data_IF_948815765270
#
_entry.id   IF_948815765270
#
_cell.length_a   1.000
_cell.length_b   1.000
_cell.length_c   1.000
_cell.angle_alpha   90.00
_cell.angle_beta   90.00
_cell.angle_gamma   90.00
#
_symmetry.space_group_name_H-M   'P 1'
#
loop_
_entity.id
_entity.type
_entity.pdbx_description
1 polymer ?
#
# COMPACT_ATOMS: atom_id res chain seq x y z
N UNK A 1 15.42 15.54 19.87
CA UNK A 1 14.98 15.13 19.05
C UNK A 1 15.77 14.95 17.48
N UNK A 2 15.95 13.38 17.36
CA UNK A 2 17.06 13.40 16.00
C UNK A 2 15.56 13.05 14.97
N UNK A 3 15.80 13.88 14.06
CA UNK A 3 15.07 13.72 12.87
C UNK A 3 14.85 12.31 12.52
N UNK A 4 13.96 11.72 12.12
CA UNK A 4 13.26 10.77 11.35
C UNK A 4 14.64 10.51 10.20
N UNK A 5 15.17 9.63 10.13
CA UNK A 5 16.35 9.79 8.94
C UNK A 5 15.69 8.64 8.15
N UNK A 6 14.89 8.63 7.22
CA UNK A 6 13.99 7.60 6.42
C UNK A 6 15.08 7.65 4.75
N UNK A 7 16.56 6.85 5.69
CA UNK A 7 17.64 6.99 4.71
C UNK A 7 17.57 5.74 3.98
N UNK A 8 17.52 5.80 2.65
CA UNK A 8 17.34 4.23 1.96
C UNK A 8 16.43 3.74 1.35
N UNK A 9 15.61 4.44 1.85
CA UNK A 9 14.18 4.33 1.46
C UNK A 9 13.26 4.65 0.21
N UNK A 10 12.50 3.80 -0.27
CA UNK A 10 12.06 4.13 -1.55
C UNK A 10 10.28 3.77 -1.37
N UNK A 11 9.34 4.42 -1.96
CA UNK A 11 8.30 4.31 -1.68
C UNK A 11 7.57 4.60 -3.38
N UNK A 12 6.16 4.15 -3.12
CA UNK A 12 5.27 4.33 -4.24
C UNK A 12 3.60 4.17 -3.36
N UNK A 13 2.93 5.05 -4.44
CA UNK A 13 1.27 4.78 -3.72
C UNK A 13 0.55 4.58 -5.00
N UNK A 14 -0.48 3.61 -4.90
CA UNK A 14 -1.35 3.19 -5.78
C UNK A 14 -2.95 3.54 -5.02
N UNK A 15 -3.61 4.78 -5.52
CA UNK A 15 -4.73 5.41 -5.44
C UNK A 15 -6.03 4.69 -6.41
N UNK A 16 -6.75 3.95 -5.69
CA UNK A 16 -8.03 3.09 -6.52
C UNK A 16 -9.34 4.05 -6.37
N UNK A 17 -9.99 4.23 -7.87
CA UNK A 17 -11.25 5.51 -7.71
C UNK A 17 -11.88 4.86 -9.22
N UNK A 18 -13.13 5.48 -8.96
CA UNK A 18 -13.93 4.90 -10.35
C UNK A 18 -14.01 6.57 -11.16
N UNK A 19 -13.92 6.84 -12.64
CA UNK A 19 -13.90 8.00 -13.09
C UNK A 19 -15.16 7.55 -14.36
N UNK A 20 -15.84 8.74 -14.41
CA UNK A 20 -17.29 8.89 -15.70
C UNK A 20 -15.96 8.73 -16.74
N UNK A 21 -16.27 8.00 -18.04
CA UNK A 21 -16.41 8.34 -19.39
C UNK A 21 -16.75 9.78 -19.95
N UNK A 22 -16.10 10.81 -20.55
CA UNK A 22 -16.47 11.27 -21.11
C UNK A 22 -17.70 11.33 -21.79
N UNK A 23 -18.85 12.61 -21.74
CA UNK A 23 -20.05 12.12 -22.60
C UNK A 23 -19.86 12.94 -23.79
N UNK A 24 -19.60 11.69 -24.54
CA UNK A 24 -19.82 11.53 -26.27
C UNK A 24 -19.78 10.73 -27.34
N UNK A 25 -20.11 10.78 -28.35
CA UNK A 25 -20.26 9.55 -29.75
C UNK A 25 -19.14 9.41 -30.02
N UNK A 26 -18.28 9.90 -30.14
CA UNK A 26 -16.93 10.32 -30.55
C UNK A 26 -16.31 8.61 -30.33
N UNK A 27 -16.85 7.98 -28.69
CA UNK A 27 -15.71 7.16 -27.84
C UNK A 27 -16.46 5.57 -28.54
N UNK A 28 -17.48 5.55 -29.07
CA UNK A 28 -18.51 4.42 -29.47
C UNK A 28 -17.06 3.28 -30.13
N UNK A 29 -16.27 3.39 -30.20
CA UNK A 29 -15.10 2.76 -30.81
C UNK A 29 -13.97 2.35 -29.45
N UNK A 30 -13.99 2.53 -28.43
CA UNK A 30 -13.26 2.62 -27.45
C UNK A 30 -14.06 1.84 -26.26
N UNK A 31 -12.60 1.15 -25.41
CA UNK A 31 -13.45 0.81 -24.05
C UNK A 31 -13.98 1.93 -22.86
N UNK A 32 -14.75 2.28 -22.55
CA UNK A 32 -15.21 2.89 -21.40
C UNK A 32 -14.20 3.13 -20.36
N UNK A 33 -13.47 2.29 -20.22
CA UNK A 33 -12.35 2.03 -18.95
C UNK A 33 -10.96 2.92 -19.56
N UNK A 34 -11.17 2.90 -20.90
CA UNK A 34 -9.62 3.69 -21.16
C UNK A 34 -10.25 4.76 -21.90
N UNK A 35 -11.16 4.99 -21.83
CA UNK A 35 -11.78 6.68 -22.07
C UNK A 35 -11.85 7.41 -20.70
N UNK A 36 -12.39 6.56 -19.82
CA UNK A 36 -12.16 7.29 -18.60
C UNK A 36 -11.08 7.66 -17.74
N UNK A 37 -9.80 7.09 -18.06
CA UNK A 37 -8.25 7.00 -17.43
C UNK A 37 -8.13 8.16 -18.58
N UNK A 38 -8.23 8.03 -19.76
CA UNK A 38 -7.30 8.93 -20.57
C UNK A 38 -7.72 10.33 -20.46
N UNK A 39 -9.48 10.66 -19.76
CA UNK A 39 -9.80 11.66 -19.62
C UNK A 39 -9.22 12.55 -18.46
N UNK A 40 -9.09 11.52 -17.42
CA UNK A 40 -8.77 12.27 -16.02
C UNK A 40 -7.34 12.63 -16.61
N UNK A 41 -6.42 11.92 -16.78
CA UNK A 41 -5.24 12.24 -16.95
C UNK A 41 -4.79 13.55 -17.94
N UNK A 42 -5.35 13.52 -18.96
CA UNK A 42 -5.39 14.85 -19.87
C UNK A 42 -5.85 16.27 -19.07
N UNK A 43 -7.23 16.25 -18.40
CA UNK A 43 -7.39 16.94 -17.92
C UNK A 43 -6.50 17.61 -17.08
N UNK A 44 -5.85 16.44 -16.20
CA UNK A 44 -4.66 16.62 -14.88
C UNK A 44 -3.53 17.67 -15.41
N UNK A 45 -3.21 17.58 -16.69
CA UNK A 45 -2.06 18.07 -17.39
C UNK A 45 -2.74 19.57 -17.80
N UNK A 46 -3.79 20.05 -17.26
CA UNK A 46 -4.26 21.41 -17.47
C UNK A 46 -3.79 22.33 -16.11
N UNK A 47 -3.67 21.13 -15.32
CA UNK A 47 -3.83 21.57 -13.54
C UNK A 47 -2.38 21.22 -12.94
N UNK A 48 -1.13 21.21 -13.42
CA UNK A 48 0.01 20.47 -12.73
C UNK A 48 1.32 20.36 -14.09
N UNK A 49 2.21 20.87 -13.92
CA UNK A 49 3.12 20.04 -14.47
C UNK A 49 4.04 18.87 -14.56
N UNK A 50 3.15 18.09 -13.19
CA UNK A 50 4.08 16.72 -12.87
C UNK A 50 3.61 15.87 -14.16
N UNK A 51 4.74 15.29 -14.40
CA UNK A 51 4.90 14.18 -15.81
C UNK A 51 3.63 13.37 -15.64
N UNK A 52 2.75 13.26 -16.58
CA UNK A 52 1.61 11.85 -16.49
C UNK A 52 1.71 11.12 -17.56
N UNK A 53 1.26 9.97 -16.89
CA UNK A 53 1.62 8.94 -18.55
C UNK A 53 0.31 7.63 -17.91
N UNK A 54 -1.00 7.26 -19.42
CA UNK A 54 -1.96 6.36 -18.87
C UNK A 54 -1.32 5.14 -20.10
N UNK A 55 -1.83 3.79 -18.72
CA UNK A 55 -1.42 2.92 -19.55
C UNK A 55 -3.07 2.69 -20.97
N UNK A 56 -2.49 1.92 -21.99
CA UNK A 56 -3.44 1.45 -22.62
C UNK A 56 -4.06 0.52 -22.76
N UNK A 57 -4.94 -0.30 -23.37
CA UNK A 57 -5.28 -1.88 -23.23
C UNK A 57 -5.92 -1.94 -24.15
N UNK A 58 -5.61 -2.05 -25.24
CA UNK A 58 -5.75 -2.56 -26.88
C UNK A 58 -4.31 -3.37 -27.22
N UNK A 59 -5.47 -3.96 -28.71
CA UNK A 59 -4.53 -4.73 -29.37
C UNK A 59 -3.71 -3.50 -30.34
N UNK A 60 -2.60 -4.52 -31.14
CA UNK A 60 -1.47 -3.43 -32.02
C UNK A 60 -2.01 -2.95 -32.92
N UNK A 61 -3.27 -3.27 -33.74
CA UNK A 61 -4.46 -2.24 -34.55
C UNK A 61 -5.56 -1.53 -33.81
N UNK A 62 -6.12 -1.52 -32.80
CA UNK A 62 -7.16 -0.88 -32.11
C UNK A 62 -7.35 0.56 -32.05
N UNK A 63 -7.95 1.04 -32.31
CA UNK A 63 -8.19 2.60 -31.65
C UNK A 63 -8.41 2.37 -30.29
N UNK A 64 -7.28 3.45 -29.38
CA UNK A 64 -7.35 3.35 -28.10
C UNK A 64 -7.44 4.54 -27.59
N UNK A 65 -8.80 4.90 -26.58
CA UNK A 65 -8.57 6.47 -26.46
C UNK A 65 -7.66 7.14 -25.50
N UNK A 66 -6.60 6.53 -24.95
CA UNK A 66 -5.66 6.67 -24.18
C UNK A 66 -4.23 7.04 -25.39
N UNK A 67 -4.43 6.57 -26.75
CA UNK A 67 -3.21 6.64 -27.47
C UNK A 67 -3.24 7.68 -28.88
N UNK A 68 -4.91 8.03 -28.86
CA UNK A 68 -5.23 8.42 -30.38
C UNK A 68 -4.57 9.29 -30.18
N UNK A 69 -4.61 10.34 -29.92
CA UNK A 69 -3.96 11.96 -29.49
C UNK A 69 -2.25 11.80 -29.05
N UNK A 70 -1.87 10.75 -29.04
CA UNK A 70 -0.53 10.69 -28.15
C UNK A 70 0.21 10.67 -29.48
N UNK A 71 1.44 11.25 -29.95
CA UNK A 71 2.54 11.16 -31.17
C UNK A 71 3.56 9.53 -30.33
N UNK A 72 4.09 8.78 -31.76
CA UNK A 72 4.70 7.89 -31.54
C UNK A 72 6.02 8.07 -30.99
N UNK A 73 6.26 9.06 -30.53
CA UNK A 73 7.89 9.11 -29.94
C UNK A 73 7.70 9.23 -28.37
N UNK A 74 6.27 9.51 -27.78
CA UNK A 74 5.89 9.33 -26.27
C UNK A 74 5.22 8.07 -26.20
N UNK A 75 5.42 6.85 -27.00
CA UNK A 75 4.72 5.80 -26.32
C UNK A 75 5.50 4.98 -26.44
N UNK A 76 5.52 4.11 -24.82
CA UNK A 76 6.62 2.67 -25.05
C UNK A 76 5.59 1.41 -24.18
N UNK A 77 5.49 0.88 -25.08
CA UNK A 77 5.19 -0.51 -25.30
C UNK A 77 3.60 -0.21 -24.97
N UNK A 78 2.92 -0.44 -23.79
CA UNK A 78 1.70 0.16 -23.51
C UNK A 78 1.27 1.44 -22.64
N UNK A 79 2.73 2.04 -22.31
CA UNK A 79 2.13 3.09 -21.62
C UNK A 79 2.74 4.37 -23.05
N UNK A 80 1.86 5.63 -22.73
CA UNK A 80 1.30 6.61 -23.10
C UNK A 80 1.60 7.69 -22.39
N UNK A 81 2.77 8.88 -22.57
CA UNK A 81 3.27 9.96 -22.18
C UNK A 81 2.60 11.29 -22.28
N UNK A 82 1.46 11.44 -21.67
CA UNK A 82 0.53 12.64 -22.10
C UNK A 82 1.09 13.99 -21.70
N UNK A 83 1.98 13.96 -20.93
CA UNK A 83 2.93 15.03 -19.95
C UNK A 83 3.95 14.70 -19.45
N UNK A 84 5.09 14.23 -20.73
CA UNK A 84 6.55 13.68 -20.03
C UNK A 84 6.97 14.88 -19.63
N UNK A 85 7.87 14.60 -18.63
CA UNK A 85 8.59 15.39 -17.90
C UNK A 85 10.32 16.18 -18.73
N UNK A 86 10.85 16.56 -18.04
CA UNK A 86 11.94 17.96 -19.16
C UNK A 86 12.66 16.48 -19.58
N UNK A 87 13.18 15.44 -19.22
CA UNK A 87 13.97 15.01 -19.54
C UNK A 87 13.91 13.68 -20.42
N UNK A 88 14.65 13.19 -20.98
CA UNK A 88 14.34 11.34 -21.75
C UNK A 88 14.25 10.73 -20.85
N UNK A 89 14.88 10.55 -19.58
CA UNK A 89 14.68 9.34 -18.58
C UNK A 89 13.11 9.70 -17.62
N UNK A 90 12.50 11.02 -18.17
CA UNK A 90 11.37 11.09 -17.51
C UNK A 90 10.40 10.28 -18.38
N UNK A 91 11.13 9.54 -19.10
CA UNK A 91 10.34 8.07 -20.13
C UNK A 91 10.20 6.84 -18.91
N UNK A 92 10.76 6.78 -17.83
CA UNK A 92 9.89 5.31 -17.30
C UNK A 92 8.95 5.67 -17.07
N UNK A 93 8.32 4.69 -16.61
CA UNK A 93 6.86 4.36 -16.03
C UNK A 93 6.95 4.50 -14.22
N UNK A 94 7.96 4.84 -13.47
CA UNK A 94 8.85 4.66 -12.82
C UNK A 94 9.05 5.72 -12.11
N UNK A 95 8.93 7.26 -13.38
CA UNK A 95 8.97 8.51 -12.87
C UNK A 95 7.68 9.38 -13.22
N UNK A 96 6.70 8.90 -13.29
CA UNK A 96 5.38 9.92 -13.81
C UNK A 96 4.35 8.79 -13.24
N UNK A 97 3.52 10.11 -12.56
CA UNK A 97 2.24 9.34 -12.46
C UNK A 97 1.17 8.87 -13.28
N UNK A 98 1.15 7.34 -13.02
CA UNK A 98 0.77 6.33 -14.36
C UNK A 98 -0.84 6.07 -14.07
N UNK A 99 -2.01 6.22 -14.40
CA UNK A 99 -2.94 5.63 -14.60
C UNK A 99 -3.17 4.44 -15.40
N UNK A 100 -3.80 3.32 -14.47
CA UNK A 100 -3.78 2.22 -15.12
C UNK A 100 -5.23 1.58 -14.87
N UNK A 101 -5.49 0.59 -15.73
CA UNK A 101 -7.10 -0.03 -15.30
C UNK A 101 -6.88 -0.62 -13.91
N UNK A 102 -8.08 -0.66 -13.46
CA UNK A 102 -8.00 -1.47 -12.04
C UNK A 102 -10.11 -2.07 -12.15
N UNK A 103 -9.60 -3.01 -11.68
CA UNK A 103 -11.04 -4.11 -11.26
C UNK A 103 -11.20 -4.03 -9.83
N UNK A 104 -12.72 -3.09 -10.14
CA UNK A 104 -13.90 -3.03 -8.79
C UNK A 104 -15.05 -2.91 -8.64
N UNK A 105 -15.34 -4.12 -7.69
CA UNK A 105 -16.58 -4.64 -8.09
C UNK A 105 -18.02 -3.72 -7.25
N UNK A 106 -17.31 -2.33 -7.27
CA UNK A 106 -18.27 -1.75 -6.91
C UNK A 106 -19.39 -1.45 -6.02
N UNK A 107 -19.23 -1.74 -4.64
CA UNK A 107 -19.90 -2.28 -3.39
C UNK A 107 -21.00 -1.24 -3.00
N UNK A 108 -20.89 0.31 -3.27
CA UNK A 108 -21.66 1.14 -2.33
C UNK A 108 -22.92 1.52 -3.85
N UNK A 109 -24.57 1.04 -3.80
CA UNK A 109 -25.44 1.36 -4.50
C UNK A 109 -25.30 2.20 -5.63
N UNK A 110 -24.80 3.19 -5.02
CA UNK A 110 -24.65 4.60 -6.20
C UNK A 110 -23.82 4.43 -6.98
N UNK A 111 -22.34 3.81 -6.89
CA UNK A 111 -21.73 3.65 -7.48
C UNK A 111 -22.04 2.06 -8.52
N UNK A 112 -22.59 1.00 -7.92
CA UNK A 112 -23.23 0.08 -8.77
C UNK A 112 -24.15 0.47 -9.74
N UNK A 113 -24.78 1.84 -9.58
CA UNK A 113 -25.82 2.53 -10.44
C UNK A 113 -25.04 2.94 -11.48
N UNK A 114 -24.33 3.61 -11.10
CA UNK A 114 -23.08 4.59 -12.17
C UNK A 114 -22.29 3.90 -12.96
N UNK A 115 -21.65 2.49 -12.72
CA UNK A 115 -20.72 1.65 -13.33
C UNK A 115 -19.70 2.07 -14.11
N UNK A 116 -19.20 2.92 -13.29
CA UNK A 116 -18.27 3.68 -13.63
C UNK A 116 -16.72 3.18 -13.65
N UNK A 117 -16.00 2.73 -14.66
CA UNK A 117 -14.85 2.17 -15.02
C UNK A 117 -13.59 2.51 -13.57
N UNK A 118 -13.50 1.30 -13.13
CA UNK A 118 -12.28 1.47 -12.17
C UNK A 118 -10.67 2.15 -12.86
N UNK A 119 -9.89 3.05 -12.05
CA UNK A 119 -8.89 3.34 -12.60
C UNK A 119 -7.95 3.03 -11.01
N UNK A 120 -6.68 2.97 -11.33
CA UNK A 120 -5.22 3.12 -10.23
C UNK A 120 -4.86 3.96 -11.03
N UNK A 121 -4.65 4.95 -9.86
CA UNK A 121 -3.47 6.34 -10.13
C UNK A 121 -1.91 5.53 -9.75
N UNK A 122 -0.95 5.30 -9.71
CA UNK A 122 0.26 5.12 -9.52
C UNK A 122 1.26 6.36 -8.96
N UNK A 123 1.58 6.36 -7.99
CA UNK A 123 2.70 7.78 -7.89
C UNK A 123 4.22 7.10 -8.52
N UNK A 124 5.06 8.11 -9.06
CA UNK A 124 6.23 7.85 -9.59
C UNK A 124 6.99 7.06 -7.68
N UNK A 125 7.75 6.12 -8.29
CA UNK A 125 9.01 5.81 -6.78
C UNK A 125 9.29 7.14 -6.10
N UNK A 126 8.94 7.75 -5.52
CA UNK A 126 9.53 8.48 -4.20
C UNK A 126 10.37 8.23 -3.72
N UNK A 127 11.35 9.27 -3.20
CA UNK A 127 12.31 8.64 -2.28
C UNK A 127 12.51 9.80 -1.05
N UNK A 128 13.28 8.89 -0.29
CA UNK A 128 13.36 10.14 1.39
C UNK A 128 13.04 11.22 1.96
N UNK A 129 13.73 12.34 0.50
CA UNK A 129 13.53 13.57 0.98
C UNK A 129 11.65 13.62 0.34
N UNK A 130 11.16 13.29 -0.19
CA UNK A 130 9.69 13.64 -0.15
C UNK A 130 8.67 12.99 0.65
N UNK A 131 9.40 12.22 1.75
CA UNK A 131 8.22 11.84 2.46
C UNK A 131 8.98 12.43 3.90
N UNK A 132 10.40 13.03 3.96
CA UNK A 132 10.76 13.85 5.08
C UNK A 132 10.34 15.54 4.69
N UNK A 133 9.78 16.19 4.05
CA UNK A 133 9.10 17.11 2.96
C UNK A 133 7.53 17.05 3.35
N UNK A 134 7.03 15.83 3.31
CA UNK A 134 5.41 15.53 4.45
C UNK A 134 4.93 15.15 2.72
N UNK A 135 5.47 14.93 1.74
CA UNK A 135 4.53 14.31 0.29
C UNK A 135 4.70 15.50 -0.36
N UNK A 136 5.15 16.81 -1.01
CA UNK A 136 4.80 18.03 -1.42
C UNK A 136 4.06 17.64 -2.79
N UNK A 137 4.82 16.37 -3.71
CA UNK A 137 4.53 16.24 -5.01
C UNK A 137 2.96 15.55 -4.62
N UNK A 138 2.92 14.46 -4.00
CA UNK A 138 1.16 13.83 -4.14
C UNK A 138 0.51 15.30 -3.67
N UNK A 139 1.14 16.19 -2.78
CA UNK A 139 -0.22 17.19 -2.26
C UNK A 139 -0.51 18.02 -3.38
N UNK A 140 0.38 18.39 -4.38
CA UNK A 140 -0.23 19.31 -5.63
C UNK A 140 -0.25 18.15 -6.59
N UNK A 141 -0.59 17.21 -7.11
CA UNK A 141 -0.76 16.26 -7.47
C UNK A 141 -3.10 16.11 -7.22
N UNK A 142 -2.77 15.90 -5.80
CA UNK A 142 -4.39 15.77 -5.54
C UNK A 142 -5.21 17.13 -5.62
N UNK A 143 -4.42 18.07 -5.11
CA UNK A 143 -4.73 19.18 -5.34
C UNK A 143 -5.39 19.76 -6.98
N UNK A 144 -4.44 19.00 -7.51
CA UNK A 144 -4.83 19.23 -8.92
C UNK A 144 -6.00 18.60 -9.30
N UNK A 145 -6.07 17.59 -9.39
CA UNK A 145 -6.71 16.25 -9.80
C UNK A 145 -8.37 17.31 -9.03
N UNK A 146 -8.47 17.92 -7.95
CA UNK A 146 -9.69 18.62 -7.46
C UNK A 146 -9.95 19.79 -8.43
N UNK A 147 -8.86 20.61 -8.94
CA UNK A 147 -9.42 21.26 -10.08
C UNK A 147 -9.20 20.71 -11.37
N UNK A 148 -9.48 19.92 -11.78
CA UNK A 148 -10.01 19.01 -13.28
C UNK A 148 -11.56 19.31 -13.69
N UNK A 149 -12.68 19.08 -12.53
CA UNK A 149 -14.14 19.08 -12.75
C UNK A 149 -14.33 17.81 -12.70
N UNK A 150 -13.53 16.49 -13.27
CA UNK A 150 -13.55 15.43 -13.81
C UNK A 150 -14.43 14.72 -12.53
N UNK A 151 -15.63 13.67 -13.14
CA UNK A 151 -16.48 13.28 -12.33
C UNK A 151 -15.81 12.14 -11.35
N UNK A 152 -15.36 12.20 -10.60
CA UNK A 152 -14.46 10.88 -9.50
C UNK A 152 -15.37 10.27 -8.47
N UNK A 153 -15.28 9.30 -8.24
CA UNK A 153 -15.96 9.09 -7.20
C UNK A 153 -15.28 7.58 -6.31
N UNK A 154 -15.32 7.45 -5.21
CA UNK A 154 -14.77 5.99 -4.88
C UNK A 154 -15.87 5.06 -3.79
N UNK A 155 -15.19 4.07 -3.70
CA UNK A 155 -16.51 3.49 -2.34
C UNK A 155 -15.08 2.34 -1.30
N UNK A 156 -16.11 1.59 -0.54
CA UNK A 156 -15.18 0.80 0.41
C UNK A 156 -14.35 -0.48 -0.88
N UNK A 157 -14.75 -0.44 -1.47
CA UNK A 157 -14.05 -1.59 -3.17
C UNK A 157 -12.65 -0.54 -3.45
N UNK A 158 -12.47 0.79 -3.04
CA UNK A 158 -11.06 1.56 -3.69
C UNK A 158 -10.08 1.57 -2.02
N UNK A 159 -9.47 0.93 -2.69
CA UNK A 159 -8.01 1.14 -1.43
C UNK A 159 -6.93 2.07 -2.19
N UNK A 160 -5.99 2.41 -0.73
CA UNK A 160 -4.76 2.44 -1.44
C UNK A 160 -3.89 1.98 -0.89
N UNK A 161 -2.70 1.71 -1.86
CA UNK A 161 -1.64 0.62 -1.75
C UNK A 161 -0.67 1.16 -1.31
N UNK A 162 0.25 1.03 -0.52
CA UNK A 162 1.83 1.64 -0.44
C UNK A 162 2.83 0.62 -0.54
N UNK A 163 3.62 0.57 -1.51
CA UNK A 163 4.45 -0.13 -2.06
C UNK A 163 5.98 0.84 -1.15
N UNK A 164 6.77 0.11 -0.16
CA UNK A 164 7.85 0.65 0.18
C UNK A 164 9.08 -0.37 -0.07
N UNK A 165 10.42 -0.01 -0.71
CA UNK A 165 11.41 -0.67 -0.85
C UNK A 165 12.62 -0.01 -0.29
N UNK A 166 13.60 -0.76 -0.48
CA UNK A 166 14.91 -0.02 0.05
C UNK A 166 15.71 0.03 -0.94
N UNK A 167 16.80 1.34 -1.21
CA UNK A 167 18.01 1.20 -2.17
C UNK A 167 18.83 0.30 -2.64
N UNK A 168 19.52 -0.50 -1.78
CA UNK A 168 19.86 -2.01 -1.26
C UNK A 168 19.11 -3.21 -2.07
N UNK A 169 17.98 -3.00 -2.10
CA UNK A 169 17.00 -4.30 -2.80
C UNK A 169 16.11 -4.98 -1.40
N UNK A 170 15.04 -5.12 -1.70
CA UNK A 170 14.75 -6.50 -0.61
C UNK A 170 15.86 -7.87 -0.95
N UNK A 171 15.71 -7.91 0.80
CA UNK A 171 16.08 -9.27 1.16
C UNK A 171 15.15 -10.10 1.72
N UNK A 172 15.32 -11.37 1.74
CA UNK A 172 14.19 -12.11 2.67
C UNK A 172 14.89 -12.10 3.90
N UNK A 173 15.75 -11.81 4.26
CA UNK A 173 15.85 -11.20 6.03
C UNK A 173 14.98 -10.24 6.15
N UNK A 174 15.05 -9.34 5.77
CA UNK A 174 14.29 -7.81 5.72
C UNK A 174 13.06 -7.82 6.07
N UNK A 175 12.59 -8.54 4.92
CA UNK A 175 11.21 -9.21 4.63
C UNK A 175 10.23 -10.49 5.45
N UNK A 176 11.30 -10.73 6.42
CA UNK A 176 10.64 -11.41 7.35
C UNK A 176 10.83 -10.58 8.51
N UNK A 177 11.82 -9.72 8.85
CA UNK A 177 11.15 -8.78 9.90
C UNK A 177 10.70 -7.90 9.63
N UNK A 178 10.19 -7.12 8.58
CA UNK A 178 8.83 -5.99 8.07
C UNK A 178 7.54 -7.34 8.75
N UNK A 179 7.37 -8.35 8.33
CA UNK A 179 6.00 -9.20 8.07
C UNK A 179 6.50 -9.16 10.01
N UNK A 180 7.33 -10.09 10.48
CA UNK A 180 6.90 -9.97 11.94
C UNK A 180 6.54 -8.75 12.63
N UNK A 181 7.13 -7.54 12.33
CA UNK A 181 6.63 -5.93 12.50
C UNK A 181 5.18 -6.53 12.48
N UNK A 182 4.89 -6.05 11.39
CA UNK A 182 2.94 -6.54 10.86
C UNK A 182 2.55 -7.30 11.61
N UNK A 183 2.77 -8.84 11.55
CA UNK A 183 1.94 -9.77 12.68
C UNK A 183 1.55 -8.95 14.44
N UNK A 184 2.83 -8.38 14.75
CA UNK A 184 2.35 -7.74 15.90
C UNK A 184 1.91 -6.42 16.35
N UNK A 185 1.96 -5.96 15.17
CA UNK A 185 0.81 -4.54 15.11
C UNK A 185 -0.64 -4.69 14.36
N UNK A 186 -0.98 -5.78 13.72
CA UNK A 186 -2.20 -6.03 12.51
C UNK A 186 -3.42 -5.13 13.68
N UNK A 187 -3.09 -5.95 14.08
CA UNK A 187 -5.07 -5.54 15.13
C UNK A 187 -4.94 -4.41 16.43
N UNK A 188 -3.60 -3.85 16.82
CA UNK A 188 -3.90 -3.11 17.52
C UNK A 188 -3.27 -1.45 17.15
N UNK A 189 -2.21 -1.38 16.09
CA UNK A 189 -2.15 -0.22 15.52
C UNK A 189 -2.35 0.06 13.70
N UNK A 190 -2.78 -1.31 12.91
CA UNK A 190 -2.56 -1.18 11.91
C UNK A 190 -4.31 -1.17 11.02
N UNK A 191 -4.51 -1.91 11.47
CA UNK A 191 -6.25 -2.14 11.25
C UNK A 191 -7.21 -0.73 12.28
N UNK A 192 -6.40 -0.49 13.23
CA UNK A 192 -7.17 0.32 14.12
C UNK A 192 -6.89 1.89 13.42
N UNK A 193 -6.02 1.92 12.84
CA UNK A 193 -5.45 3.58 11.71
C UNK A 193 -6.42 3.31 10.21
N UNK A 194 -7.07 2.51 9.99
CA UNK A 194 -7.48 2.04 8.68
C UNK A 194 -9.12 1.91 8.93
N UNK A 195 -10.30 2.57 7.99
CA UNK A 195 -11.30 2.25 8.03
C UNK A 195 -12.36 1.03 8.50
N UNK A 196 -13.28 0.77 9.09
CA UNK A 196 -13.54 -0.62 9.57
C UNK A 196 -13.89 -1.35 8.65
N UNK A 197 -14.63 -0.68 7.22
CA UNK A 197 -14.73 -1.42 5.90
C UNK A 197 -13.51 -2.36 5.59
N UNK A 198 -12.40 -1.92 6.17
CA UNK A 198 -11.02 -2.58 5.09
C UNK A 198 -10.84 -3.65 6.10
N UNK A 199 -11.54 -4.24 7.55
CA UNK A 199 -11.08 -5.30 8.33
C UNK A 199 -11.59 -6.04 7.71
N UNK A 200 -12.40 -6.54 6.91
CA UNK A 200 -12.90 -7.64 6.51
C UNK A 200 -13.24 -7.49 4.78
N UNK A 201 -12.48 -6.76 4.78
CA UNK A 201 -12.21 -6.60 2.87
C UNK A 201 -11.27 -7.86 2.48
N UNK A 202 -11.92 -8.23 1.30
CA UNK A 202 -12.02 -9.88 0.44
C UNK A 202 -9.79 -9.02 0.30
N UNK A 203 -10.21 -8.09 -0.43
CA UNK A 203 -8.92 -7.14 -0.79
C UNK A 203 -7.92 -6.61 -0.18
N UNK A 204 -8.17 -6.78 1.05
CA UNK A 204 -7.44 -6.31 2.29
C UNK A 204 -7.11 -7.60 3.36
N UNK A 205 -7.73 -8.45 3.28
CA UNK A 205 -7.43 -9.45 4.21
C UNK A 205 -6.70 -9.57 5.40
N UNK A 206 -7.13 -9.53 6.90
CA UNK A 206 -5.46 -9.25 7.90
C UNK A 206 -4.88 -10.39 7.27
N UNK A 207 -3.79 -10.67 7.64
CA UNK A 207 -2.66 -11.48 7.63
C UNK A 207 -2.71 -12.67 8.37
N UNK A 208 -2.70 -12.07 9.63
CA UNK A 208 -2.53 -13.08 10.77
C UNK A 208 -4.11 -13.83 10.76
N UNK A 209 -5.15 -13.44 9.98
CA UNK A 209 -6.56 -14.48 10.09
C UNK A 209 -6.27 -14.88 8.90
N UNK A 210 -6.35 -14.57 7.50
CA UNK A 210 -6.37 -15.38 6.24
C UNK A 210 -5.57 -15.79 5.53
N UNK A 211 -4.10 -15.33 5.71
CA UNK A 211 -3.06 -15.65 4.72
C UNK A 211 -2.08 -17.35 4.79
N UNK A 212 -1.83 -17.36 4.70
CA UNK A 212 -1.39 -19.44 4.48
C UNK A 212 -0.63 -19.35 5.82
N UNK A 213 -0.03 -18.61 6.49
CA UNK A 213 1.02 -18.49 7.16
C UNK A 213 0.15 -18.85 8.64
N UNK A 214 -1.42 -18.05 8.62
CA UNK A 214 -2.43 -17.97 9.68
C UNK A 214 -2.88 -19.41 9.74
N UNK A 215 -3.45 -20.12 9.16
CA UNK A 215 -3.85 -21.09 8.28
C UNK A 215 -2.91 -22.56 8.49
N UNK A 216 -2.01 -22.26 8.23
CA UNK A 216 -0.89 -23.71 8.04
C UNK A 216 -0.86 -24.46 9.59
N UNK A 217 -0.89 -25.21 9.72
CA UNK A 217 -0.26 -26.66 11.07
C UNK A 217 1.51 -25.96 11.17
N UNK A 218 1.74 -26.28 12.12
CA UNK A 218 2.79 -26.20 12.81
C UNK A 218 3.88 -27.30 11.84
N UNK A 219 4.61 -26.15 10.76
CA UNK A 219 6.00 -26.83 10.45
C UNK A 219 6.90 -27.16 11.42
N UNK A 220 7.75 -28.32 10.71
CA UNK A 220 9.22 -28.48 11.35
C UNK A 220 10.16 -27.48 10.86
N UNK A 221 10.63 -27.00 11.74
CA UNK A 221 12.05 -25.34 11.22
C UNK A 221 13.08 -26.66 11.53
N UNK A 222 14.13 -25.76 10.51
CA UNK A 222 15.85 -26.20 10.54
C UNK A 222 16.11 -26.02 11.63
N UNK A 223 17.10 -26.22 12.23
CA UNK A 223 17.62 -26.01 13.48
C UNK A 223 18.58 -24.54 13.10
N UNK A 224 19.53 -24.22 11.72
CA UNK A 224 19.66 -22.86 11.33
C UNK A 224 17.89 -21.53 11.60
N UNK A 225 16.99 -21.76 11.16
CA UNK A 225 16.06 -20.82 10.59
C UNK A 225 15.05 -20.77 12.46
N UNK A 226 15.19 -21.68 13.31
CA UNK A 226 14.62 -21.92 14.65
C UNK A 226 16.16 -20.59 15.49
N UNK A 227 17.44 -20.36 15.17
CA UNK A 227 18.40 -20.05 15.76
C UNK A 227 18.29 -18.87 15.30
N UNK A 228 18.35 -18.04 14.15
CA UNK A 228 17.30 -17.29 13.41
C UNK A 228 16.37 -16.50 14.22
N UNK A 229 15.18 -17.20 14.14
CA UNK A 229 13.72 -17.07 14.74
C UNK A 229 14.00 -16.27 16.68
N UNK A 230 14.87 -17.27 17.00
CA UNK A 230 15.82 -17.12 18.50
C UNK A 230 15.89 -15.64 18.87
N UNK A 231 16.38 -15.51 17.63
CA UNK A 231 17.90 -13.83 17.41
C UNK A 231 16.62 -12.60 17.74
N UNK A 232 15.83 -13.17 17.10
CA UNK A 232 14.79 -11.88 16.87
C UNK A 232 13.52 -11.77 17.97
N UNK A 233 12.97 -13.08 18.10
CA UNK A 233 11.89 -13.36 18.91
C UNK A 233 11.30 -13.76 20.01
N UNK A 234 11.31 -13.07 21.17
CA UNK A 234 11.13 -13.84 21.92
C UNK A 234 10.67 -14.66 22.12
N UNK A 235 10.43 -15.83 23.82
CA UNK A 235 10.39 -17.10 23.28
C UNK A 235 8.92 -16.82 23.89
N UNK A 236 8.24 -17.99 23.22
CA UNK A 236 6.46 -18.42 22.78
C UNK A 236 6.16 -17.94 24.52
N UNK A 237 6.61 -17.72 25.62
CA UNK A 237 6.39 -17.99 27.17
C UNK A 237 6.28 -16.78 27.66
N UNK A 238 6.82 -15.47 27.20
CA UNK A 238 6.49 -14.29 27.13
C UNK A 238 5.60 -13.76 26.34
N UNK A 239 4.78 -14.49 25.24
CA UNK A 239 4.02 -13.67 24.76
C UNK A 239 2.55 -14.27 25.34
N UNK A 240 1.79 -13.04 25.65
CA UNK A 240 0.58 -13.27 26.96
C UNK A 240 -0.61 -13.20 25.87
N UNK A 241 -1.74 -14.43 26.18
CA UNK A 241 -3.40 -13.56 25.69
C UNK A 241 -3.57 -12.09 25.77
N UNK A 242 -3.82 -11.78 24.58
CA UNK A 242 -4.47 -10.43 24.81
C UNK A 242 -4.91 -9.83 23.35
N UNK A 243 -5.89 -8.52 22.90
CA UNK A 243 -6.29 -8.68 21.60
C UNK A 243 -5.52 -8.19 20.01
N UNK A 244 -3.86 -7.78 21.07
CA UNK A 244 -3.22 -7.98 19.39
C UNK A 244 -2.86 -9.55 18.75
N UNK A 245 -3.14 -10.66 19.99
CA UNK A 245 -2.79 -11.57 19.28
C UNK A 245 -4.09 -12.74 19.58
N UNK A 246 -5.42 -11.75 19.22
CA UNK A 246 -6.93 -12.93 19.37
C UNK A 246 -6.70 -13.65 20.67
N UNK A 247 -6.01 -13.47 21.60
CA UNK A 247 -5.83 -14.15 22.53
C UNK A 247 -5.44 -15.93 22.65
N UNK A 248 -4.93 -15.97 21.59
CA UNK A 248 -4.13 -17.46 20.76
C UNK A 248 -2.59 -16.76 20.28
N UNK A 249 -1.78 -16.32 21.61
CA UNK A 249 -0.27 -16.26 21.66
C UNK A 249 0.48 -17.68 20.97
N UNK A 250 -0.34 -18.68 20.89
CA UNK A 250 0.48 -19.90 20.55
C UNK A 250 0.29 -19.94 18.47
N UNK A 251 -1.37 -19.66 18.31
CA UNK A 251 -0.85 -19.86 16.79
C UNK A 251 -0.01 -18.83 16.39
N UNK A 252 -0.11 -17.44 17.07
CA UNK A 252 0.57 -16.28 16.77
C UNK A 252 2.25 -16.35 16.62
N UNK A 253 2.64 -16.97 17.46
CA UNK A 253 4.24 -17.64 17.62
C UNK A 253 4.42 -18.71 16.58
N UNK A 254 3.48 -19.57 16.38
CA UNK A 254 3.69 -20.61 14.90
C UNK A 254 3.83 -19.89 13.74
N UNK A 255 3.03 -18.72 13.60
CA UNK A 255 2.54 -18.04 12.45
C UNK A 255 4.19 -17.61 11.97
N UNK A 256 4.25 -17.06 13.10
CA UNK A 256 5.67 -15.86 13.32
C UNK A 256 7.00 -17.19 12.61
N UNK A 257 7.00 -18.29 13.30
CA UNK A 257 7.92 -19.49 13.55
C UNK A 257 8.00 -19.45 11.59
N UNK A 258 7.06 -19.85 10.94
CA UNK A 258 6.72 -20.37 9.75
C UNK A 258 6.95 -19.14 8.56
N UNK A 259 6.94 -17.45 8.89
CA UNK A 259 7.60 -16.62 8.26
C UNK A 259 8.97 -16.63 8.40
N UNK A 260 9.33 -16.78 9.44
CA UNK A 260 10.96 -17.28 9.57
C UNK A 260 11.91 -18.73 8.97
N UNK A 261 10.94 -19.29 8.70
CA UNK A 261 11.34 -20.91 8.05
C UNK A 261 11.49 -20.49 6.76
N UNK A 262 10.88 -19.68 5.71
CA UNK A 262 10.70 -19.13 4.32
C UNK A 262 12.12 -18.74 4.33
N UNK A 263 12.89 -19.56 2.86
CA UNK A 263 14.23 -19.90 2.46
C UNK A 263 14.29 -18.49 1.63
N UNK A 264 13.44 -18.01 0.65
CA UNK A 264 13.79 -16.58 -0.05
C UNK A 264 12.56 -15.88 -0.05
N UNK A 265 12.05 -14.99 -0.82
CA UNK A 265 11.13 -13.68 -1.20
C UNK A 265 9.97 -14.44 -1.54
N UNK A 266 10.07 -15.12 -2.56
CA UNK A 266 9.10 -15.88 -3.64
C UNK A 266 7.92 -17.08 -2.31
N UNK A 267 9.06 -17.61 -1.56
CA UNK A 267 8.01 -18.91 -0.60
C UNK A 267 7.59 -17.45 0.52
N UNK A 268 7.78 -16.92 0.99
CA UNK A 268 7.48 -15.78 2.08
C UNK A 268 5.98 -14.90 1.14
N UNK A 269 6.53 -14.41 0.13
CA UNK A 269 5.17 -13.91 -0.80
C UNK A 269 3.74 -15.04 -0.48
N UNK A 270 4.51 -16.07 -1.05
CA UNK A 270 3.27 -17.37 -1.12
C UNK A 270 2.45 -17.49 0.46
N UNK A 271 3.22 -17.80 1.39
CA UNK A 271 3.39 -17.58 2.74
C UNK A 271 2.00 -16.20 3.10
N UNK A 272 1.66 -15.32 2.48
CA UNK A 272 1.55 -14.33 3.04
C UNK A 272 0.16 -14.11 2.09
N UNK A 273 -0.15 -15.02 0.95
CA UNK A 273 -1.25 -15.14 0.33
C UNK A 273 -2.43 -15.68 0.99
N UNK A 274 -3.85 -15.42 0.79
CA UNK A 274 -5.14 -16.02 1.38
C UNK A 274 -5.52 -16.83 0.45
N UNK A 275 -5.52 -18.70 0.98
CA UNK A 275 -5.53 -19.84 -0.18
C UNK A 275 -4.64 -19.54 -1.10
N UNK A 276 -3.32 -19.12 -0.79
CA UNK A 276 -1.99 -18.89 -1.87
C UNK A 276 -2.37 -18.41 -3.12
N UNK A 277 -3.35 -17.76 -3.44
CA UNK A 277 -3.80 -17.19 -4.78
C UNK A 277 -4.28 -15.90 -4.27
N UNK A 278 -4.51 -14.96 -3.33
CA UNK A 278 -4.88 -13.33 -3.46
C UNK A 278 -4.34 -12.85 -2.27
N UNK A 279 -3.83 -11.82 -2.33
CA UNK A 279 -2.91 -10.88 -1.66
C UNK A 279 -3.89 -10.78 -0.38
N UNK A 280 -3.25 -11.01 0.64
CA UNK A 280 -3.65 -10.15 1.79
C UNK A 280 -3.69 -8.30 2.01
N UNK A 281 -3.74 -8.33 3.51
CA UNK A 281 -3.55 -6.67 3.58
C UNK A 281 -2.10 -6.43 3.92
N UNK A 282 -1.12 -7.22 4.29
CA UNK A 282 0.19 -7.79 3.34
C UNK A 282 0.81 -8.22 2.34
N UNK A 283 1.54 -7.75 1.40
CA UNK A 283 2.25 -9.07 0.23
C UNK A 283 3.53 -8.72 -0.04
N UNK A 284 4.15 -9.45 -0.47
CA UNK A 284 5.57 -9.05 -1.65
C UNK A 284 5.57 -8.87 -3.02
N UNK A 285 5.55 -7.92 -3.33
CA UNK A 285 5.84 -7.07 -4.75
C UNK A 285 6.73 -7.80 -5.47
N UNK A 286 6.72 -8.89 -5.88
CA UNK A 286 8.45 -9.41 -6.65
C UNK A 286 8.67 -8.43 -7.92
N UNK A 287 9.70 -7.99 -8.19
CA UNK A 287 10.48 -7.71 -8.98
C UNK A 287 11.67 -8.15 -9.33
N UNK A 288 11.91 -8.43 -10.89
CA UNK A 288 13.32 -8.94 -11.24
C UNK A 288 13.94 -7.41 -11.46
N UNK A 289 15.61 -8.18 -11.37
CA UNK A 289 16.59 -6.76 -11.28
C UNK A 289 16.19 -5.69 -12.30
N UNK A 290 15.31 -5.73 -13.74
CA UNK A 290 15.18 -4.79 -13.98
C UNK A 290 13.85 -3.72 -13.78
N UNK A 291 13.52 -4.03 -12.31
CA UNK A 291 12.03 -3.71 -12.26
C UNK A 291 10.74 -4.09 -12.82
N UNK A 292 10.92 -5.31 -13.35
CA UNK A 292 9.51 -5.68 -13.90
C UNK A 292 9.15 -6.58 -12.67
N UNK A 293 7.55 -6.31 -12.47
CA UNK A 293 6.89 -7.68 -11.94
C UNK A 293 6.91 -8.85 -12.70
N UNK A 294 7.42 -10.00 -12.52
CA UNK A 294 7.30 -11.28 -12.66
C UNK A 294 5.87 -11.95 -13.02
N UNK A 295 5.54 -12.30 -14.31
CA UNK A 295 3.81 -12.94 -13.97
C UNK A 295 3.86 -14.34 -13.83
N UNK A 296 5.15 -14.75 -14.04
CA UNK A 296 5.02 -16.16 -13.98
C UNK A 296 6.20 -16.54 -12.94
N UNK A 297 5.61 -17.17 -11.99
CA UNK A 297 5.97 -17.84 -10.56
C UNK A 297 7.70 -18.35 -11.15
N UNK A 298 8.75 -18.03 -11.61
CA UNK A 298 9.91 -18.83 -12.10
C UNK A 298 10.25 -18.37 -10.64
N UNK A 299 11.13 -19.32 -9.89
CA UNK A 299 12.33 -19.53 -9.06
C UNK A 299 13.37 -18.36 -9.85
N UNK A 300 13.08 -16.92 -9.95
CA UNK A 300 14.07 -15.77 -10.18
C UNK A 300 14.71 -15.73 -8.94
N UNK A 301 16.04 -15.31 -8.51
CA UNK A 301 16.65 -14.89 -7.26
C UNK A 301 16.01 -13.59 -7.66
N UNK A 302 15.04 -13.56 -6.35
CA UNK A 302 14.76 -11.71 -6.02
C UNK A 302 15.35 -11.06 -4.96
N UNK A 303 16.65 -11.86 -4.42
CA UNK A 303 17.33 -11.13 -3.48
C UNK A 303 18.25 -9.66 -3.88
N UNK A 304 17.59 -8.90 -2.89
CA UNK A 304 18.76 -7.63 -3.78
C UNK A 304 18.08 -7.10 -4.55
N UNK A 305 16.63 -7.56 -5.04
CA UNK A 305 16.15 -6.77 -6.11
C UNK A 305 15.51 -5.57 -5.99
N UNK A 306 14.51 -4.61 -6.69
CA UNK A 306 13.86 -3.50 -6.45
C UNK A 306 12.43 -3.72 -5.91
N UNK A 307 12.24 -5.56 -5.63
CA UNK A 307 10.78 -6.06 -4.78
C UNK A 307 10.30 -5.28 -3.71
N UNK A 308 9.51 -4.56 -3.43
CA UNK A 308 8.93 -3.92 -2.45
C UNK A 308 7.71 -4.84 -1.64
N UNK A 309 7.69 -4.24 0.19
CA UNK A 309 6.59 -4.64 1.01
C UNK A 309 5.12 -4.03 0.13
N UNK A 310 4.14 -4.45 0.48
CA UNK A 310 3.12 -3.75 -0.38
C UNK A 310 2.05 -4.02 1.22
N UNK A 311 1.64 -2.64 1.13
CA UNK A 311 0.10 -2.27 2.33
C UNK A 311 -0.60 -2.56 1.70
N UNK A 312 -1.88 -2.83 1.63
CA UNK A 312 -3.04 -3.00 1.26
C UNK A 312 -4.17 -2.88 2.27
N UNK A 313 -3.51 -1.83 3.39
CA UNK A 313 -4.87 -1.97 4.75
C UNK A 313 -5.51 -0.87 4.26
N UNK A 314 -4.93 0.12 4.25
CA UNK A 314 -5.91 1.54 3.60
C UNK A 314 -6.88 1.70 2.80
N UNK A 315 -8.47 2.14 3.27
CA UNK A 315 -8.70 2.54 2.32
C UNK A 315 -8.58 3.93 1.69
N UNK A 316 -9.09 4.12 0.00
CA UNK A 316 -8.20 5.27 -0.78
C UNK A 316 -9.07 6.21 0.33
N UNK A 317 -8.24 7.51 -0.54
CA UNK A 317 -8.27 9.14 0.08
C UNK A 317 -7.87 10.19 -0.71
N UNK A 318 -8.69 10.98 -0.96
CA UNK A 318 -7.78 12.21 -1.41
C UNK A 318 -7.52 13.51 -0.44
N UNK A 319 -7.40 12.96 0.89
CA UNK A 319 -6.93 14.02 2.25
C UNK A 319 -5.60 13.36 1.63
N UNK A 320 -4.40 14.63 1.43
CA UNK A 320 -3.37 14.37 1.64
C UNK A 320 -2.52 14.30 2.97
N UNK A 321 -3.64 14.77 3.83
CA UNK A 321 -3.19 14.59 5.42
C UNK A 321 -3.00 13.13 5.52
N UNK A 322 -4.57 12.07 5.57
CA UNK A 322 -4.66 11.00 6.12
C UNK A 322 -3.14 9.99 4.91
N UNK A 323 -3.12 10.44 3.44
CA UNK A 323 -2.13 9.84 3.10
C UNK A 323 -1.02 9.94 3.57
N UNK A 324 -0.33 10.58 3.53
CA UNK A 324 0.82 11.23 4.47
C UNK A 324 0.81 10.18 5.54
N UNK A 325 -0.22 10.55 6.42
CA UNK A 325 0.50 9.90 7.71
C UNK A 325 0.48 8.53 7.87
N UNK A 326 -0.66 7.73 6.66
CA UNK A 326 -0.64 6.61 6.24
C UNK A 326 1.00 6.07 5.87
N UNK A 327 1.58 6.54 5.26
CA UNK A 327 2.90 6.63 4.24
C UNK A 327 3.69 6.61 5.84
N UNK A 328 3.56 7.69 6.17
CA UNK A 328 5.16 7.61 7.66
C UNK A 328 4.94 6.17 8.29
N UNK A 329 3.51 5.76 8.70
CA UNK A 329 3.57 4.62 9.98
C UNK A 329 3.92 3.39 9.00
N UNK A 330 3.41 3.33 7.70
CA UNK A 330 4.02 1.96 6.94
C UNK A 330 6.00 1.85 6.37
N UNK A 331 6.01 3.19 5.99
CA UNK A 331 7.84 3.36 6.03
C UNK A 331 8.16 3.17 7.19
N UNK A 332 7.80 3.69 8.66
CA UNK A 332 8.51 3.41 9.58
C UNK A 332 8.18 2.16 10.49
N UNK A 333 7.55 1.41 9.72
CA UNK A 333 7.53 -0.64 9.97
C UNK A 333 8.64 -1.18 9.16
N UNK A 334 8.97 -0.60 7.54
CA UNK A 334 10.32 -1.19 7.01
C UNK A 334 11.71 -0.51 7.43
N UNK A 335 11.30 0.53 8.16
CA UNK A 335 12.57 1.45 9.23
C UNK A 335 12.92 0.99 9.85
N UNK A 336 11.99 0.46 10.90
CA UNK A 336 12.23 -0.10 12.21
C UNK A 336 13.03 -1.57 12.26
N UNK A 337 12.69 -2.16 10.75
CA UNK A 337 12.96 -3.44 10.72
C UNK A 337 14.26 -3.88 10.10
N UNK A 338 14.90 -2.39 9.87
CA UNK A 338 16.44 -1.99 9.21
C UNK A 338 17.50 -1.95 10.29
N UNK A 339 17.12 -2.26 11.64
CA UNK A 339 18.03 -1.53 12.73
C UNK A 339 18.85 -2.89 12.99
N UNK A 340 19.50 -2.89 13.64
CA UNK A 340 20.85 -3.72 14.37
C UNK A 340 19.79 -4.88 15.11
N UNK A 341 20.45 -6.07 14.86
CA UNK A 341 20.02 -7.23 14.93
C UNK A 341 19.42 -6.78 17.33
N UNK A 342 20.62 -6.46 17.56
CA UNK A 342 19.70 -6.24 19.37
C UNK A 342 18.81 -4.98 19.74
N UNK A 343 18.35 -4.05 18.43
CA UNK A 343 17.95 -2.79 18.63
C UNK A 343 16.79 -3.49 18.24
N UNK A 344 16.34 -4.30 17.09
CA UNK A 344 15.43 -4.99 16.69
C UNK A 344 14.16 -5.95 17.43
N UNK A 345 15.06 -6.71 18.36
CA UNK A 345 14.75 -7.51 19.53
C UNK A 345 14.22 -6.68 20.36
N UNK A 346 14.79 -5.51 20.48
CA UNK A 346 14.04 -4.55 21.89
C UNK A 346 12.61 -3.79 21.51
N UNK A 347 12.80 -3.71 19.45
CA UNK A 347 11.58 -2.78 19.13
C UNK A 347 10.32 -3.89 19.34
N UNK A 348 11.09 -5.05 18.95
CA UNK A 348 9.91 -6.67 19.19
C UNK A 348 9.37 -6.66 20.88
N UNK A 349 10.18 -6.83 22.11
CA UNK A 349 9.81 -6.82 23.17
C UNK A 349 8.87 -5.91 23.31
N UNK A 350 9.40 -4.54 23.06
CA UNK A 350 8.54 -3.09 23.56
C UNK A 350 7.43 -2.70 22.65
N UNK A 351 6.90 -3.56 21.60
CA UNK A 351 5.89 -4.24 20.97
C UNK A 351 4.62 -4.84 21.59
N UNK A 352 5.38 -6.17 22.26
CA UNK A 352 4.78 -7.36 23.20
C UNK A 352 4.50 -6.28 24.42
N UNK A 353 4.84 -6.09 25.38
CA UNK A 353 4.54 -5.41 26.32
C UNK A 353 3.85 -4.33 26.39
N UNK A 354 3.98 -3.08 25.36
CA UNK A 354 2.74 -2.25 25.34
C UNK A 354 1.58 -2.71 24.91
N UNK A 355 1.22 -3.57 24.13
CA UNK A 355 -0.13 -4.35 23.74
C UNK A 355 -0.30 -5.19 24.88
N UNK A 356 0.52 -5.78 25.57
CA UNK A 356 0.14 -6.32 27.09
C UNK A 356 -0.39 -5.40 27.84
N UNK A 357 0.23 -4.39 28.44
CA UNK A 357 0.06 -3.15 29.06
C UNK A 357 -1.44 -2.69 29.00
N UNK A 358 -1.81 -1.91 27.63
CA UNK A 358 -2.80 -1.91 27.08
C UNK A 358 -4.42 -2.94 26.93
N UNK A 359 -3.86 -4.18 26.94
CA UNK A 359 -4.92 -5.18 27.24
C UNK A 359 -5.46 -5.44 28.91
N UNK A 360 -4.16 -5.24 29.37
CA UNK A 360 -4.49 -5.47 31.08
C UNK A 360 -5.29 -4.22 31.89
N UNK A 361 -5.09 -2.89 30.57
CA UNK A 361 -5.44 -1.81 31.16
C UNK A 361 -7.04 -1.40 30.90
N UNK A 362 -7.56 -2.36 29.87
CA UNK A 362 -8.39 -2.64 28.80
C UNK A 362 -8.73 -0.90 27.87
N UNK A 363 -7.30 -0.78 27.01
CA UNK A 363 -7.46 0.29 26.75
C UNK A 363 -6.79 0.07 25.69
N UNK A 364 -6.29 1.02 24.31
CA UNK A 364 -5.48 0.73 23.24
C UNK A 364 -4.39 1.49 23.19
N UNK A 365 -3.48 0.22 22.03
CA UNK A 365 -2.22 0.53 22.46
C UNK A 365 -1.46 1.48 21.37
N UNK A 366 -2.18 2.29 20.35
CA UNK A 366 -2.11 2.83 19.81
C UNK A 366 -1.46 3.74 19.68
N UNK A 367 -1.79 4.62 20.35
CA UNK A 367 -1.21 6.10 21.09
C UNK A 367 0.46 5.79 21.56
N UNK A 368 0.52 4.71 22.33
CA UNK A 368 1.95 4.77 22.70
C UNK A 368 2.95 3.63 22.04
N UNK A 369 2.31 3.31 20.78
CA UNK A 369 3.12 2.39 19.70
C UNK A 369 3.28 3.75 18.81
N UNK A 370 2.19 4.62 18.68
CA UNK A 370 3.47 5.77 17.64
C UNK A 370 4.27 6.29 18.38
N UNK A 371 3.95 7.10 19.89
CA UNK A 371 4.80 7.77 20.90
C UNK A 371 6.42 6.89 20.93
N UNK A 372 6.02 5.75 21.78
CA UNK A 372 7.45 4.94 21.97
C UNK A 372 8.12 4.50 21.35
N UNK A 373 7.62 3.94 20.11
CA UNK A 373 8.26 2.86 19.20
C UNK A 373 8.35 3.74 17.53
N UNK A 374 7.30 4.35 17.63
CA UNK A 374 7.60 4.76 16.00
C UNK A 374 7.95 6.21 16.36
N UNK A 375 8.07 7.01 16.40
CA UNK A 375 8.42 7.87 16.91
C UNK A 375 7.42 9.09 16.18
N UNK A 376 6.19 8.98 16.10
CA UNK A 376 5.34 9.76 15.29
C UNK A 376 4.40 10.07 16.36
N UNK A 377 4.31 10.65 17.66
CA UNK A 377 3.54 11.49 18.43
C UNK A 377 3.05 12.44 17.79
N UNK A 378 3.92 13.40 17.22
CA UNK A 378 3.49 14.59 16.68
C UNK A 378 2.45 14.39 15.53
N UNK A 379 1.61 13.17 15.35
CA UNK A 379 0.62 12.52 14.61
C UNK A 379 -0.14 12.02 15.02
N UNK A 380 -0.06 12.24 16.57
CA UNK A 380 -1.62 11.64 17.04
C UNK A 380 -2.81 12.78 17.27
N UNK A 381 -2.65 13.85 17.06
CA UNK A 381 -4.03 15.04 17.03
C UNK A 381 -4.70 14.78 15.45
N UNK A 382 -3.72 14.49 14.07
CA UNK A 382 -4.30 14.09 13.27
C UNK A 382 -4.86 12.91 13.21
N UNK A 383 -4.11 11.53 13.56
CA UNK A 383 -5.17 10.41 13.63
C UNK A 383 -5.97 10.56 14.43
N UNK A 384 -6.44 10.86 15.93
CA UNK A 384 -7.47 11.10 16.55
C UNK A 384 -8.85 12.05 15.45
N UNK A 385 -8.52 13.11 15.40
CA UNK A 385 -9.28 13.41 14.13
C UNK A 385 -9.84 12.66 12.90
N UNK A 386 -8.85 11.96 12.02
CA UNK A 386 -9.50 10.75 11.42
C UNK A 386 -10.55 9.69 11.98
N UNK A 387 -9.83 9.09 13.22
CA UNK A 387 -10.28 8.09 14.09
C UNK A 387 -11.78 8.40 14.20
N UNK A 388 -12.24 10.23 14.73
CA UNK A 388 -13.84 10.74 14.71
C UNK A 388 -14.28 10.11 13.39
N UNK A 389 -13.92 10.86 12.40
CA UNK A 389 -14.56 11.06 10.84
C UNK A 389 -15.12 9.59 10.72
N UNK A 390 -14.01 8.36 11.21
CA UNK A 390 -14.67 6.82 10.94
C UNK A 390 -15.60 6.99 12.24
N UNK A 391 -15.93 7.00 13.10
CA UNK A 391 -16.84 7.12 13.75
C UNK A 391 -18.26 7.77 13.44
N UNK A 392 -18.53 8.28 12.58
CA UNK A 392 -19.48 9.43 11.61
C UNK A 392 -19.57 8.71 10.23
N UNK A 393 -18.93 7.63 10.77
CA UNK A 393 -18.85 6.69 8.58
C UNK A 393 -18.22 7.57 7.15
N UNK A 394 -17.75 8.31 7.91
CA UNK A 394 -16.93 9.22 6.83
C UNK A 394 -15.47 8.53 6.53
N UNK A 395 -15.57 7.79 5.72
CA UNK A 395 -14.35 6.49 5.63
C UNK A 395 -13.11 6.68 4.36
N UNK A 396 -13.80 7.63 3.43
CA UNK A 396 -13.03 8.44 2.02
C UNK A 396 -13.58 9.91 2.52
N UNK A 397 -12.45 10.64 2.69
CA UNK A 397 -12.58 12.08 2.88
C UNK A 397 -12.51 13.02 1.65
N UNK A 398 -13.31 13.90 1.63
CA UNK A 398 -13.34 15.04 0.47
C UNK A 398 -14.56 14.32 -0.72
N UNK A 399 -15.25 13.67 -0.37
CA UNK A 399 -16.27 12.63 -1.14
C UNK A 399 -17.48 13.65 -0.65
N UNK A 400 -18.40 14.60 -1.36
CA UNK A 400 -19.94 14.62 -1.01
C UNK A 400 -20.92 13.64 -0.88
N UNK A 401 -21.90 13.77 -0.58
CA UNK A 401 -23.35 13.37 -0.20
C UNK A 401 -23.47 12.18 -1.20
N UNK A 402 -23.63 12.63 -2.58
CA UNK A 402 -23.42 11.78 -3.66
C UNK A 402 -21.59 10.92 -3.95
N UNK A 403 -21.05 11.20 -2.99
CA UNK A 403 -19.77 9.80 -3.53
C UNK A 403 -18.70 10.73 -3.96
N UNK A 404 -19.61 11.90 -4.87
CA UNK A 404 -18.57 12.54 -5.96
C UNK A 404 -17.19 13.44 -5.14
N UNK A 405 -16.00 13.30 -5.42
CA UNK A 405 -15.11 13.87 -5.23
C UNK A 405 -14.98 15.62 -5.49
N UNK A 406 -15.18 16.53 -4.27
CA UNK A 406 -15.31 17.49 -3.93
C UNK A 406 -14.45 18.86 -4.51
N UNK A 407 -14.45 19.68 -5.51
CA UNK A 407 -14.00 20.79 -6.08
C UNK A 407 -13.01 21.08 -4.95
N UNK A 408 -12.23 22.17 -5.00
CA UNK A 408 -10.86 22.49 -4.29
C UNK A 408 -11.99 23.59 -4.19
#
# INVERSE_FOLDING_TARGET
>A
MSSLAWNGLTFGVELEFMAAPPERAHWKLYTPTAAARSNISKLLTQHTTLPIACECSHLTNEACAVCADIPDRYKAGRICYIQPGASAESMAADSCFLFKYEFLECVKGLNAQRCWPGVEMCTPVLGQAELASGLPTVKTLLSALRKTGALITADDSCGMHVHVGVEGGMTVYLAKRITTLVILLENTLILRLVAPCRWTSQYASPICEDSQAAKKEALNIDEADTSAFEKHVPSQSSMRPSNWNNNDPKMYYRMLRGIWSCEDLSSLAMELRKGGISRCGLAIALRNTDGRRNKLFIRDKYEGTPTTVEFRYSQMTFDHVLLRNWVEVVARIVDLARAEDEEFKKIVETIIDLNYEAGVQHTSAWKALLERVFGLEHRIPEWDAQLDKFKQSEYISLLNERLLLRPE
#
